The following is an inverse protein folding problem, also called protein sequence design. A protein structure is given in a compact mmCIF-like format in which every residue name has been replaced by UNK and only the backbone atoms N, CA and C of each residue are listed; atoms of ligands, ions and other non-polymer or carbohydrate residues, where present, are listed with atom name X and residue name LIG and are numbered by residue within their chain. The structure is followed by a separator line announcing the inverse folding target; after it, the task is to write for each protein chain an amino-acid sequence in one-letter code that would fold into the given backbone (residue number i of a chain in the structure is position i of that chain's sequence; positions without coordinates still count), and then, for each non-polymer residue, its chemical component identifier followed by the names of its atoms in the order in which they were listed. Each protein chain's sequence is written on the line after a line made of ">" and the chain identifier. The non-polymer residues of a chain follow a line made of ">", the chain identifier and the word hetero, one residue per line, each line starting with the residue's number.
data_IF_988021598430
#
_entry.id   IF_988021598430
#
_cell.length_a   1.000
_cell.length_b   1.000
_cell.length_c   1.000
_cell.angle_alpha   90.00
_cell.angle_beta   90.00
_cell.angle_gamma   90.00
#
_symmetry.space_group_name_H-M   'P 1'
#
loop_
_entity.id
_entity.type
_entity.pdbx_description
1 polymer ?
#
# COMPACT_ATOMS: atom_id res chain seq x y z
N UNK A 1 21.95 27.87 -2.02
CA UNK A 1 20.51 28.98 -1.52
C UNK A 1 20.32 28.37 0.01
N UNK A 2 19.88 29.14 0.53
CA UNK A 2 19.96 28.82 2.29
C UNK A 2 18.54 28.44 2.32
N UNK A 3 18.40 27.48 2.82
CA UNK A 3 16.79 27.02 2.93
C UNK A 3 15.77 27.34 3.15
N UNK A 4 15.75 28.76 3.64
CA UNK A 4 14.87 29.80 4.28
C UNK A 4 14.37 30.79 3.14
N UNK A 5 14.74 30.37 1.75
CA UNK A 5 14.71 31.15 0.86
C UNK A 5 14.35 30.63 -0.48
N UNK A 6 12.88 29.21 -0.45
CA UNK A 6 12.75 28.60 -1.02
C UNK A 6 10.93 28.49 -0.94
N UNK A 7 10.28 29.28 -1.88
CA UNK A 7 9.15 29.77 -1.69
C UNK A 7 8.03 28.07 -2.73
N UNK A 8 7.19 27.99 -2.29
CA UNK A 8 6.63 26.28 -2.80
C UNK A 8 6.03 26.81 -3.95
N UNK A 9 5.84 26.15 -4.81
CA UNK A 9 5.31 26.17 -6.26
C UNK A 9 6.36 26.59 -7.23
N UNK A 10 7.47 27.44 -6.77
CA UNK A 10 7.89 28.32 -7.45
C UNK A 10 9.30 27.23 -8.20
N UNK A 11 9.35 27.40 -9.55
CA UNK A 11 10.80 27.00 -10.42
C UNK A 11 11.54 27.21 -10.23
N UNK A 12 13.11 27.08 -9.20
CA UNK A 12 14.49 27.44 -9.38
C UNK A 12 15.09 26.79 -10.13
N UNK A 13 15.98 27.92 -10.79
CA UNK A 13 17.11 27.34 -11.45
C UNK A 13 18.10 27.33 -10.55
N UNK A 14 19.33 25.93 -10.75
CA UNK A 14 20.29 25.96 -10.10
C UNK A 14 21.14 25.66 -10.70
N UNK A 15 22.84 26.10 -10.91
CA UNK A 15 23.80 25.29 -11.12
C UNK A 15 24.77 24.87 -10.54
N UNK A 16 25.63 24.09 -10.51
CA UNK A 16 25.74 23.43 -9.58
C UNK A 16 27.50 23.39 -10.35
N UNK A 17 28.36 23.84 -9.47
CA UNK A 17 29.98 24.16 -10.25
C UNK A 17 30.93 22.96 -10.00
N UNK A 18 31.31 22.34 -10.95
CA UNK A 18 32.13 20.85 -10.89
C UNK A 18 33.35 21.23 -10.89
N UNK A 19 34.51 21.45 -10.41
CA UNK A 19 35.76 21.34 -10.58
C UNK A 19 36.44 20.30 -10.89
N UNK A 20 36.55 19.65 -11.85
CA UNK A 20 37.65 18.61 -12.23
C UNK A 20 39.25 18.94 -12.21
N UNK A 21 39.97 18.07 -11.89
CA UNK A 21 41.72 18.32 -11.59
C UNK A 21 42.31 19.77 -11.49
N UNK A 22 41.42 20.75 -10.70
CA UNK A 22 41.80 21.78 -10.43
C UNK A 22 42.08 22.82 -11.28
N UNK A 23 41.56 22.62 -12.95
CA UNK A 23 41.69 23.28 -13.80
C UNK A 23 40.70 23.23 -14.82
N UNK A 24 39.39 22.50 -14.99
CA UNK A 24 38.57 22.50 -15.88
C UNK A 24 37.23 22.56 -14.97
N UNK A 25 36.48 23.72 -14.93
CA UNK A 25 35.16 24.29 -14.57
C UNK A 25 34.20 23.90 -15.40
N UNK A 26 33.70 22.25 -15.61
CA UNK A 26 32.00 22.26 -16.20
C UNK A 26 31.21 22.46 -15.61
N UNK A 27 30.08 24.00 -15.68
CA UNK A 27 28.94 23.89 -15.04
C UNK A 27 28.11 22.87 -16.26
N UNK A 28 26.96 22.47 -14.96
CA UNK A 28 26.23 21.33 -16.02
C UNK A 28 24.81 22.24 -16.45
N UNK A 29 24.63 21.83 -17.37
CA UNK A 29 23.28 22.59 -17.61
C UNK A 29 21.98 22.32 -16.91
N UNK A 30 21.75 23.46 -16.16
CA UNK A 30 20.58 23.81 -15.08
C UNK A 30 19.87 22.52 -15.00
N UNK A 31 19.67 22.32 -13.99
CA UNK A 31 19.13 21.44 -12.97
C UNK A 31 17.56 22.09 -12.32
N UNK A 32 16.16 21.67 -12.82
CA UNK A 32 15.14 22.34 -12.44
C UNK A 32 14.76 21.58 -11.01
N UNK A 33 14.51 22.73 -9.82
CA UNK A 33 14.18 22.11 -8.52
C UNK A 33 12.58 23.04 -8.25
N UNK A 34 11.96 21.93 -8.32
CA UNK A 34 10.66 22.10 -7.27
C UNK A 34 10.13 22.10 -6.01
N UNK A 35 9.92 23.32 -5.26
CA UNK A 35 9.44 23.01 -3.75
C UNK A 35 8.00 22.46 -3.29
N UNK A 36 7.96 21.73 -3.11
CA UNK A 36 6.43 21.03 -2.95
C UNK A 36 6.44 21.26 -1.23
N UNK A 37 5.43 22.26 -0.90
CA UNK A 37 5.02 22.32 0.45
C UNK A 37 3.87 20.20 0.65
N UNK A 38 4.66 19.67 1.79
CA UNK A 38 4.15 18.41 2.06
C UNK A 38 3.24 18.54 3.46
N UNK A 39 2.24 18.12 3.58
CA UNK A 39 1.47 17.68 4.44
C UNK A 39 1.05 16.35 4.89
N UNK A 40 1.67 16.12 6.37
CA UNK A 40 1.07 14.22 6.92
C UNK A 40 -0.65 14.19 6.47
N UNK A 41 -1.41 15.21 6.05
CA UNK A 41 -2.93 14.88 5.82
C UNK A 41 -3.13 14.51 4.55
N UNK A 42 -1.96 14.36 3.91
CA UNK A 42 -1.58 14.33 2.40
C UNK A 42 -0.98 12.70 2.41
N UNK A 43 -0.88 12.32 3.33
CA UNK A 43 0.00 10.51 3.42
C UNK A 43 -1.02 9.75 3.58
N UNK A 44 -1.30 8.90 3.09
CA UNK A 44 -2.23 7.84 2.90
C UNK A 44 -1.50 6.33 3.23
N UNK A 45 -2.01 5.45 3.10
CA UNK A 45 -1.67 4.10 2.97
C UNK A 45 -2.94 3.16 1.92
N UNK A 46 -2.81 2.41 0.73
CA UNK A 46 -3.28 2.24 0.09
C UNK A 46 -2.48 0.92 -0.98
N UNK A 47 -3.66 0.44 -1.70
CA UNK A 47 -2.96 -0.76 -2.48
C UNK A 47 -1.62 -1.22 -3.11
N UNK A 48 -0.44 -1.30 -3.57
CA UNK A 48 0.17 -1.17 -4.35
C UNK A 48 0.15 -1.22 -6.39
N UNK A 49 -1.10 -1.89 -5.96
CA UNK A 49 -1.88 -1.94 -7.63
C UNK A 49 -2.79 -0.45 -7.64
N UNK A 50 -2.29 0.08 -8.66
CA UNK A 50 -3.31 1.06 -9.42
C UNK A 50 -4.00 1.19 -10.70
N UNK A 51 -5.25 2.20 -10.28
CA UNK A 51 -5.75 1.95 -11.48
C UNK A 51 -5.52 2.70 -12.43
N UNK A 52 -6.28 2.45 -13.46
CA UNK A 52 -5.91 3.36 -14.81
C UNK A 52 -5.51 4.25 -15.00
N UNK A 53 -6.21 5.32 -14.45
CA UNK A 53 -5.46 6.94 -13.78
C UNK A 53 -4.40 6.92 -13.10
N UNK A 54 -3.54 6.06 -12.60
CA UNK A 54 -2.84 5.98 -12.09
C UNK A 54 -2.62 5.65 -10.57
N UNK A 55 -3.84 6.37 -9.81
CA UNK A 55 -4.32 6.45 -8.50
C UNK A 55 -4.17 5.47 -7.83
N UNK A 56 -3.45 4.90 -6.84
CA UNK A 56 -3.94 3.42 -5.92
C UNK A 56 -4.82 3.14 -5.59
N UNK A 57 -5.72 2.00 -5.04
CA UNK A 57 -6.55 1.58 -4.44
C UNK A 57 -6.79 2.13 -3.23
N UNK A 58 -7.66 2.38 -2.54
CA UNK A 58 -7.99 3.03 -1.03
C UNK A 58 -8.09 1.67 -0.31
N UNK A 59 -7.87 1.48 0.86
CA UNK A 59 -8.24 0.54 1.86
C UNK A 59 -9.80 0.73 2.70
N UNK A 60 -10.26 -0.32 2.60
CA UNK A 60 -10.56 -1.64 1.74
C UNK A 60 -10.45 -1.17 0.06
N UNK A 61 -9.89 -2.05 -0.03
CA UNK A 61 -9.85 -1.64 -1.76
C UNK A 61 -11.53 -1.69 -2.25
N UNK A 62 -11.51 -0.64 -3.08
CA UNK A 62 -13.09 -0.58 -4.05
C UNK A 62 -13.80 -1.68 -4.59
N UNK A 63 -14.44 -2.54 -3.79
CA UNK A 63 -15.13 -3.95 -4.34
C UNK A 63 -16.21 -3.60 -5.05
N UNK A 64 -16.07 -3.18 -6.59
CA UNK A 64 -17.03 -2.83 -7.24
C UNK A 64 -17.22 -4.48 -8.58
N UNK A 65 -18.18 -4.46 -9.45
CA UNK A 65 -17.44 -5.75 -10.15
C UNK A 65 -17.00 -5.75 -10.91
N UNK A 66 -16.10 -5.00 -11.13
CA UNK A 66 -14.42 -4.90 -12.09
C UNK A 66 -13.15 -5.52 -11.43
N UNK A 67 -13.34 -4.64 -9.97
CA UNK A 67 -12.10 -4.79 -8.85
C UNK A 67 -12.20 -6.17 -7.73
N UNK A 68 -13.50 -7.13 -7.33
CA UNK A 68 -13.71 -7.31 -6.33
C UNK A 68 -12.83 -8.47 -5.59
N UNK A 69 -11.22 -8.37 -5.95
CA UNK A 69 -10.64 -9.41 -5.48
C UNK A 69 -9.34 -8.66 -4.58
N UNK A 70 -9.14 -7.86 -4.53
CA UNK A 70 -8.03 -6.63 -4.25
C UNK A 70 -7.77 -7.09 -2.61
N UNK A 71 -8.52 -7.20 -2.04
CA UNK A 71 -9.36 -7.27 -0.64
C UNK A 71 -8.98 -8.89 -0.28
N UNK A 72 -8.73 -9.74 -1.30
CA UNK A 72 -8.98 -11.42 -1.05
C UNK A 72 -7.64 -12.22 -1.53
N UNK A 73 -7.41 -13.48 -1.19
CA UNK A 73 -6.51 -14.79 -0.93
C UNK A 73 -6.90 -16.04 -1.07
N UNK A 74 -6.47 -16.64 -1.76
CA UNK A 74 -6.58 -18.12 -1.66
C UNK A 74 -6.27 -18.90 -0.77
N UNK A 75 -7.44 -19.23 0.04
CA UNK A 75 -7.37 -20.13 1.56
C UNK A 75 -6.26 -20.60 2.08
N UNK A 76 -5.94 -21.45 0.61
CA UNK A 76 -4.45 -22.37 1.02
C UNK A 76 -3.09 -21.75 0.19
N UNK A 77 -3.40 -20.59 0.33
CA UNK A 77 -1.93 -19.89 -0.42
C UNK A 77 -1.56 -18.55 0.73
N UNK A 78 -0.45 -18.32 0.32
CA UNK A 78 -0.45 -16.63 1.46
C UNK A 78 -0.60 -15.43 0.63
N UNK A 79 -0.56 -14.13 1.41
CA UNK A 79 -0.96 -12.90 0.91
C UNK A 79 0.31 -12.55 1.73
N UNK A 80 1.25 -12.19 0.67
CA UNK A 80 2.14 -11.20 1.22
C UNK A 80 1.95 -9.31 1.26
N UNK A 81 1.22 -8.71 2.59
CA UNK A 81 1.13 -7.42 3.15
C UNK A 81 1.80 -6.33 2.10
N UNK A 82 3.52 -6.69 2.52
CA UNK A 82 4.41 -6.24 2.39
C UNK A 82 4.59 -5.67 0.81
N UNK A 83 4.04 -6.51 -0.32
CA UNK A 83 4.06 -6.64 -1.65
C UNK A 83 2.98 -5.63 -1.95
N UNK A 84 1.50 -5.48 -1.20
CA UNK A 84 0.45 -5.63 -1.69
C UNK A 84 0.30 -3.96 -1.08
N UNK A 85 0.31 -3.30 0.06
CA UNK A 85 0.49 -1.97 0.40
C UNK A 85 1.54 -1.40 0.53
N UNK A 86 1.49 -0.05 0.42
CA UNK A 86 2.35 0.71 0.49
C UNK A 86 1.34 2.37 0.85
N UNK A 87 2.89 3.33 1.05
CA UNK A 87 2.64 4.44 1.46
C UNK A 87 2.37 5.48 0.74
N UNK A 88 1.24 6.43 0.13
CA UNK A 88 1.73 7.85 -0.67
C UNK A 88 1.50 9.05 -0.56
N UNK A 89 1.69 9.61 -1.63
CA UNK A 89 1.71 11.28 -1.17
C UNK A 89 0.62 12.04 -2.26
N UNK A 90 -0.88 12.37 -1.84
CA UNK A 90 -1.53 12.62 -2.90
C UNK A 90 -1.31 13.89 -3.58
N UNK A 91 -0.94 15.00 -2.66
CA UNK A 91 -0.77 16.36 -3.54
C UNK A 91 0.31 16.45 -4.18
N UNK A 92 1.16 15.56 -4.75
CA UNK A 92 2.63 15.37 -5.70
C UNK A 92 1.72 14.71 -6.71
N UNK A 93 1.91 14.86 -7.89
CA UNK A 93 1.58 14.50 -9.39
C UNK A 93 2.11 13.00 -9.46
N UNK A 94 1.34 12.15 -9.74
CA UNK A 94 1.64 10.81 -9.64
C UNK A 94 0.99 9.78 -8.46
N UNK A 95 0.66 10.62 -7.65
CA UNK A 95 0.69 10.21 -5.98
C UNK A 95 1.93 9.21 -6.19
N UNK A 96 2.86 9.55 -6.06
CA UNK A 96 3.92 8.41 -5.96
C UNK A 96 4.48 8.10 -4.49
N UNK A 97 4.91 6.74 -4.41
CA UNK A 97 4.61 5.94 -3.11
C UNK A 97 6.08 7.13 -2.33
N UNK A 98 6.03 7.10 -0.86
CA UNK A 98 6.89 7.96 -0.24
C UNK A 98 8.54 7.59 -0.30
N UNK A 99 8.75 6.42 -0.71
CA UNK A 99 10.48 5.80 -0.88
C UNK A 99 10.42 6.58 -2.13
N UNK A 100 9.90 6.58 -3.14
CA UNK A 100 10.14 7.40 -4.87
C UNK A 100 10.34 8.47 -4.71
N UNK A 101 10.10 9.50 -3.48
CA UNK A 101 10.22 10.78 -3.19
C UNK A 101 10.81 10.94 -1.68
N UNK A 102 12.08 9.84 -1.81
CA UNK A 102 13.08 9.83 -0.57
C UNK A 102 12.68 10.16 1.15
N UNK A 103 11.18 9.85 1.36
CA UNK A 103 10.19 9.76 2.39
C UNK A 103 10.89 8.43 2.96
N UNK A 104 11.73 8.12 4.02
CA UNK A 104 11.70 6.53 4.88
C UNK A 104 10.45 6.83 5.95
N UNK A 105 10.09 5.03 5.77
CA UNK A 105 8.72 4.82 6.48
C UNK A 105 8.70 3.48 6.26
N UNK A 106 7.89 2.78 7.65
CA UNK A 106 7.97 1.53 7.52
C UNK A 106 6.34 1.06 8.28
N UNK A 107 6.25 -0.26 7.67
CA UNK A 107 5.02 -0.83 8.00
C UNK A 107 4.83 -1.87 8.60
N UNK A 108 3.98 -1.65 9.95
CA UNK A 108 3.56 -3.08 10.59
C UNK A 108 1.95 -3.49 9.98
N UNK A 109 1.82 -4.63 10.66
CA UNK A 109 0.61 -5.58 10.16
C UNK A 109 0.38 -6.20 11.64
N UNK A 110 -0.97 -6.30 11.88
CA UNK A 110 -1.13 -6.94 13.14
C UNK A 110 -2.68 -7.25 12.68
N UNK A 111 -3.41 -8.39 13.31
CA UNK A 111 -4.49 -9.30 13.74
C UNK A 111 -5.00 -8.94 14.62
N UNK A 112 -6.45 -7.65 14.31
CA UNK A 112 -6.76 -7.58 14.93
C UNK A 112 -8.07 -8.72 15.72
N UNK A 113 -9.26 -8.82 16.76
CA UNK A 113 -9.23 -9.83 17.67
C UNK A 113 -10.75 -10.11 16.60
N UNK A 114 -10.72 -11.73 17.20
CA UNK A 114 -12.21 -12.09 16.63
C UNK A 114 -13.44 -10.95 16.96
N UNK A 115 -13.99 -11.32 16.12
CA UNK A 115 -15.46 -10.54 16.16
C UNK A 115 -15.36 -8.62 15.87
N UNK A 116 -14.56 -8.46 15.57
CA UNK A 116 -13.97 -7.24 14.88
C UNK A 116 -14.93 -6.71 13.13
N UNK A 117 -15.90 -6.08 13.81
CA UNK A 117 -16.68 -5.39 12.23
C UNK A 117 -16.83 -4.65 11.34
N UNK A 118 -16.96 -4.65 10.20
CA UNK A 118 -16.99 -4.21 9.72
C UNK A 118 -17.86 -3.81 8.47
N UNK A 119 -18.04 -2.81 7.41
CA UNK A 119 -19.04 -2.48 6.71
C UNK A 119 -18.38 -2.84 5.57
N UNK A 120 -18.49 -3.74 4.67
CA UNK A 120 -17.84 -3.86 3.72
C UNK A 120 -19.58 -3.78 2.70
N UNK A 121 -19.30 -2.99 1.41
CA UNK A 121 -20.85 -3.13 0.98
C UNK A 121 -22.12 -2.81 1.35
N UNK A 122 -22.10 -1.95 2.46
CA UNK A 122 -23.12 -1.72 2.93
C UNK A 122 -23.53 -2.93 4.15
N UNK A 123 -22.96 -4.14 4.36
CA UNK A 123 -22.73 -5.21 4.95
C UNK A 123 -22.23 -5.77 5.89
N UNK A 124 -22.49 -5.63 7.66
CA UNK A 124 -21.78 -6.11 8.40
C UNK A 124 -21.00 -7.26 8.48
N UNK A 125 -19.95 -7.44 8.35
CA UNK A 125 -19.13 -8.63 8.33
C UNK A 125 -18.25 -8.60 9.72
N UNK A 126 -17.95 -10.08 10.37
CA UNK A 126 -17.36 -9.88 11.45
C UNK A 126 -15.39 -10.34 11.24
N UNK A 127 -14.46 -10.08 11.36
CA UNK A 127 -13.30 -11.07 11.37
C UNK A 127 -13.22 -12.77 12.33
N UNK A 128 -12.19 -13.06 11.85
CA UNK A 128 -11.92 -14.53 13.00
C UNK A 128 -10.61 -14.61 12.81
N UNK A 129 -9.85 -13.60 13.53
CA UNK A 129 -8.28 -13.84 14.09
C UNK A 129 -8.02 -15.16 14.02
N UNK A 130 -8.63 -16.24 15.05
CA UNK A 130 -8.31 -17.43 15.12
C UNK A 130 -7.42 -18.24 14.14
N UNK A 131 -7.93 -18.38 12.96
CA UNK A 131 -8.06 -18.82 12.02
C UNK A 131 -6.44 -18.27 11.05
N UNK A 132 -6.30 -17.05 11.19
CA UNK A 132 -5.10 -16.57 10.38
C UNK A 132 -4.30 -16.26 11.01
N UNK A 133 -2.82 -16.19 10.61
CA UNK A 133 -1.82 -16.05 11.26
C UNK A 133 -0.62 -14.43 10.09
N UNK A 134 -0.12 -14.00 10.69
CA UNK A 134 0.63 -13.02 10.07
C UNK A 134 2.28 -13.66 10.04
N UNK A 135 3.05 -13.71 9.68
CA UNK A 135 4.74 -13.86 9.61
C UNK A 135 5.25 -13.05 8.98
N UNK A 136 5.81 -11.56 9.40
CA UNK A 136 6.77 -10.98 8.63
C UNK A 136 5.52 -10.56 7.47
N UNK A 137 4.78 -10.32 7.99
CA UNK A 137 3.95 -8.96 7.06
C UNK A 137 3.07 -10.17 6.06
N UNK A 138 3.34 -11.51 5.63
CA UNK A 138 2.79 -12.50 5.11
C UNK A 138 1.70 -12.82 5.67
N UNK A 139 0.33 -12.71 5.76
CA UNK A 139 -1.14 -13.19 5.93
C UNK A 139 -1.07 -15.23 5.11
N UNK A 140 -1.45 -15.71 6.15
CA UNK A 140 -1.52 -16.98 5.62
C UNK A 140 -3.16 -17.58 6.80
N UNK A 141 -3.54 -18.76 6.04
CA UNK A 141 -4.13 -19.71 7.14
C UNK A 141 -4.08 -20.35 7.71
N UNK A 142 -3.88 -20.76 8.95
CA UNK A 142 -3.33 -21.63 10.05
C UNK A 142 -3.62 -23.13 9.03
N UNK A 143 -2.98 -24.03 8.96
CA UNK A 143 -3.02 -25.10 8.35
C UNK A 143 -4.17 -26.01 8.66
N UNK A 144 -4.32 -26.37 9.70
CA UNK A 144 -5.60 -27.20 10.59
C UNK A 144 -6.73 -26.45 10.27
N UNK A 145 -7.03 -24.93 10.05
CA UNK A 145 -8.32 -24.33 9.83
C UNK A 145 -8.60 -24.06 7.94
N UNK A 146 -7.87 -24.31 7.22
CA UNK A 146 -7.90 -24.33 5.65
C UNK A 146 -8.93 -24.20 5.02
N UNK A 147 -9.95 -25.26 5.55
CA UNK A 147 -11.09 -25.79 5.18
C UNK A 147 -12.38 -24.48 5.67
N UNK A 148 -12.11 -24.13 6.71
CA UNK A 148 -13.15 -23.74 7.55
C UNK A 148 -13.38 -21.80 7.01
N UNK A 149 -11.77 -21.71 6.66
CA UNK A 149 -11.50 -20.15 6.75
C UNK A 149 -12.12 -19.50 5.08
N UNK A 150 -12.74 -20.43 4.24
CA UNK A 150 -13.55 -19.85 2.90
C UNK A 150 -14.69 -19.12 3.04
N UNK A 151 -14.22 -17.78 2.47
CA UNK A 151 -15.44 -16.80 2.53
C UNK A 151 -15.34 -16.04 4.18
N UNK A 152 -14.42 -16.42 5.03
CA UNK A 152 -13.92 -15.84 5.77
C UNK A 152 -13.01 -14.47 6.20
N UNK A 153 -13.13 -13.49 7.06
CA UNK A 153 -12.11 -11.90 7.30
C UNK A 153 -11.06 -12.32 8.29
N UNK A 154 -10.10 -11.85 7.82
CA UNK A 154 -8.72 -11.37 8.27
C UNK A 154 -9.15 -10.14 8.71
N UNK A 155 -9.18 -9.46 9.96
CA UNK A 155 -9.01 -8.08 10.07
C UNK A 155 -7.47 -7.45 10.43
N UNK A 156 -7.14 -6.58 9.74
CA UNK A 156 -5.52 -6.03 9.65
C UNK A 156 -5.64 -4.74 10.33
N UNK A 157 -4.57 -4.39 11.15
CA UNK A 157 -4.39 -3.36 11.97
C UNK A 157 -3.24 -3.21 10.92
N UNK A 158 -2.74 -1.69 10.02
CA UNK A 158 -1.69 -1.25 9.93
C UNK A 158 -1.10 -0.36 10.23
N UNK A 159 -0.43 -0.42 11.11
CA UNK A 159 0.12 1.19 11.64
C UNK A 159 1.72 1.46 10.55
N UNK A 160 1.80 2.97 9.93
CA UNK A 160 2.66 3.10 9.04
C UNK A 160 3.54 4.40 9.87
N UNK A 161 4.66 4.49 10.14
CA UNK A 161 5.25 5.26 10.80
C UNK A 161 6.65 6.13 9.15
N UNK A 162 6.09 7.21 9.57
CA UNK A 162 6.93 7.76 8.53
C UNK A 162 8.26 8.53 9.48
N UNK A 163 9.32 8.79 9.31
CA UNK A 163 10.42 9.37 9.48
C UNK A 163 10.52 10.72 9.57
N UNK A 164 10.73 11.22 10.40
CA UNK A 164 11.11 12.57 10.30
C UNK A 164 11.99 13.36 9.60
N UNK A 165 12.10 14.12 8.27
CA UNK A 165 13.29 14.60 8.16
C UNK A 165 13.95 16.05 8.76
N UNK A 166 13.56 16.06 10.14
CA UNK A 166 14.09 17.29 11.20
C UNK A 166 14.75 16.54 11.85
N UNK A 167 15.93 16.67 12.16
CA UNK A 167 16.30 16.48 13.55
C UNK A 167 15.21 16.65 14.84
N UNK A 168 15.13 15.98 16.06
CA UNK A 168 14.75 16.59 17.28
C UNK A 168 12.97 16.33 17.08
N UNK A 169 12.46 16.30 15.68
CA UNK A 169 10.97 16.01 15.61
C UNK A 169 10.53 14.35 15.68
N UNK A 170 9.40 14.22 16.52
CA UNK A 170 9.32 12.54 16.18
C UNK A 170 8.22 12.37 14.88
N UNK A 171 8.85 10.99 14.82
CA UNK A 171 7.96 10.53 13.99
C UNK A 171 6.78 10.68 13.29
N UNK A 172 6.20 10.87 12.18
CA UNK A 172 4.23 10.81 12.14
C UNK A 172 3.94 9.33 11.85
N UNK A 173 3.03 9.12 12.85
CA UNK A 173 2.22 7.79 13.01
C UNK A 173 0.76 7.73 12.43
N UNK A 174 0.43 6.57 11.46
CA UNK A 174 -0.85 6.32 11.78
C UNK A 174 -1.56 5.36 11.10
N UNK A 175 -2.92 5.07 11.34
CA UNK A 175 -3.15 4.01 11.26
C UNK A 175 -4.58 3.54 10.64
N UNK A 176 -4.56 2.12 9.86
CA UNK A 176 -5.36 1.95 8.67
C UNK A 176 -6.10 0.19 9.12
N UNK A 177 -7.60 0.12 9.23
CA UNK A 177 -8.07 -1.18 9.25
C UNK A 177 -8.56 -1.40 8.35
N UNK A 178 -8.38 -2.78 7.65
CA UNK A 178 -8.82 -2.94 6.39
C UNK A 178 -9.66 -4.71 6.52
N UNK A 179 -10.49 -5.59 6.08
CA UNK A 179 -10.76 -6.55 6.01
C UNK A 179 -9.63 -7.25 4.53
N UNK A 180 -9.03 -8.45 5.19
CA UNK A 180 -9.60 -9.38 3.82
C UNK A 180 -10.01 -10.81 3.81
N UNK A 181 -10.60 -10.87 2.93
CA UNK A 181 -11.17 -12.50 2.78
C UNK A 181 -10.24 -13.40 2.30
N UNK A 182 -10.34 -14.87 3.00
CA UNK A 182 -9.89 -15.72 2.32
C UNK A 182 -11.03 -16.54 1.75
N UNK A 183 -10.62 -16.72 0.06
CA UNK A 183 -11.63 -17.29 -0.83
C UNK A 183 -10.91 -18.54 -1.72
N UNK A 184 -12.06 -19.39 -2.02
CA UNK A 184 -11.53 -20.45 -3.17
C UNK A 184 -11.07 -19.79 -4.24
N UNK A 185 -9.80 -20.42 -5.19
CA UNK A 185 -9.70 -20.18 -5.96
C UNK A 185 -10.53 -20.62 -7.18
N UNK A 186 -10.80 -19.42 -7.88
CA UNK A 186 -11.62 -19.55 -8.65
C UNK A 186 -10.97 -20.04 -9.71
N UNK A 187 -11.85 -21.70 -10.10
CA UNK A 187 -11.45 -22.18 -11.19
C UNK A 187 -11.75 -21.87 -12.60
N UNK A 188 -10.53 -22.09 -13.55
CA UNK A 188 -10.25 -21.88 -14.66
C UNK A 188 -11.83 -22.01 -15.09
N UNK A 189 -12.54 -20.98 -15.73
CA UNK A 189 -14.10 -21.04 -16.52
C UNK A 189 -13.46 -22.31 -17.36
N UNK A 190 -12.68 -23.01 -18.11
CA UNK A 190 -12.54 -24.14 -18.75
C UNK A 190 -12.14 -25.38 -18.53
N UNK A 191 -13.21 -25.85 -16.98
CA UNK A 191 -13.20 -27.21 -17.13
C UNK A 191 -14.36 -27.99 -16.08
N UNK A 192 -15.29 -27.48 -17.07
CA UNK A 192 -16.13 -28.86 -17.01
C UNK A 192 -17.08 -29.57 -18.41
N UNK A 193 -15.45 -30.41 -18.82
CA UNK A 193 -16.09 -30.96 -19.95
C UNK A 193 -17.05 -32.24 -18.76
N UNK A 194 -18.18 -31.50 -19.07
CA UNK A 194 -19.66 -32.61 -18.87
C UNK A 194 -18.95 -34.22 -19.33
N UNK A 195 -18.71 -35.10 -18.48
CA UNK A 195 -19.21 -36.40 -19.14
C UNK A 195 -20.00 -36.68 -19.49
N UNK A 196 -20.76 -36.45 -20.19
CA UNK A 196 -22.30 -36.81 -21.14
C UNK A 196 -21.81 -38.82 -20.69
N UNK A 197 -22.65 -39.36 -19.58
CA UNK A 197 -22.82 -40.64 -19.04
C UNK A 197 -24.21 -40.98 -20.70
N UNK A 198 -23.52 -41.65 -21.52
CA UNK A 198 -23.99 -42.30 -22.47
C UNK A 198 -24.88 -43.60 -21.91
N UNK A 199 -26.45 -43.24 -22.15
CA UNK A 199 -27.06 -44.48 -21.56
C UNK A 199 -26.64 -45.78 -22.41
#
# INVERSE_FOLDING_TARGET
>A
MAKENIVDGQMYMSSLDVTMYKQYTSSSDYFSIKSSWVNTDWIFAAHSHRAENGWPFDLPGACDEKHPKKDSFTYNESYNLNDSINAYMSNVSGTPELSEIGLEYTQKFELLPNNTKFILNGKEIQSKQGIFQINDGILSVKEQYQASAINEYAAIKLTTTVKSQVEGVADYVFENTFPIQAIRKAEDPYTYNSIELIP
#
